data_IF_216799712898
#
_entry.id   IF_216799712898
#
_cell.length_a   1.000
_cell.length_b   1.000
_cell.length_c   1.000
_cell.angle_alpha   90.00
_cell.angle_beta   90.00
_cell.angle_gamma   90.00
#
_symmetry.space_group_name_H-M   'P 1'
#
loop_
_entity.id
_entity.type
_entity.pdbx_description
1 polymer ?
#
# COMPACT_ATOMS: atom_id res chain seq x y z
N UNK A 1 -3.66 -8.26 9.01
CA UNK A 1 -4.56 -7.03 8.79
C UNK A 1 -4.66 -7.29 7.71
N UNK A 2 -3.49 -5.79 7.45
CA UNK A 2 -3.55 -5.06 6.21
C UNK A 2 -3.74 -5.81 4.78
N UNK A 3 -3.08 -7.18 4.63
CA UNK A 3 -3.36 -7.70 3.16
C UNK A 3 -5.09 -8.27 3.10
N UNK A 4 -5.76 -8.22 4.02
CA UNK A 4 -7.01 -8.95 4.21
C UNK A 4 -8.05 -7.81 3.95
N UNK A 5 -7.58 -6.66 4.20
CA UNK A 5 -8.03 -5.50 4.12
C UNK A 5 -8.22 -4.79 2.46
N UNK A 6 -7.12 -4.80 2.27
CA UNK A 6 -6.61 -4.09 1.07
C UNK A 6 -6.53 -4.90 0.23
N UNK A 7 -6.55 -6.49 0.23
CA UNK A 7 -6.37 -7.15 -1.04
C UNK A 7 -7.91 -7.55 -1.49
N UNK A 8 -9.00 -6.69 -0.86
CA UNK A 8 -10.54 -6.78 -0.97
C UNK A 8 -10.77 -5.53 -1.71
N UNK A 9 -10.23 -4.30 -0.89
CA UNK A 9 -10.73 -2.98 -1.66
C UNK A 9 -10.45 -2.50 -2.71
N UNK A 10 -11.26 -2.39 -3.55
CA UNK A 10 -10.97 -1.32 -5.21
C UNK A 10 -11.52 0.02 -5.14
N UNK A 11 -10.77 0.88 -4.73
CA UNK A 11 -11.56 2.23 -5.16
C UNK A 11 -10.35 3.33 -5.19
N UNK A 12 -11.06 4.37 -6.15
CA UNK A 12 -9.80 5.06 -7.18
C UNK A 12 -9.37 6.43 -5.92
N UNK A 13 -9.40 6.41 -4.66
CA UNK A 13 -8.86 7.35 -3.29
C UNK A 13 -8.52 6.12 -2.56
N UNK A 14 -8.18 5.15 -2.74
CA UNK A 14 -7.50 4.21 -1.76
C UNK A 14 -6.24 3.75 -2.44
N UNK A 15 -4.99 3.04 -1.60
CA UNK A 15 -3.89 3.28 -1.79
C UNK A 15 -4.27 1.72 -2.65
N UNK A 16 -3.91 1.09 -3.34
CA UNK A 16 -3.83 -0.77 -4.24
C UNK A 16 -2.77 -1.14 -3.81
N UNK A 17 -3.17 -2.44 -3.08
CA UNK A 17 -2.20 -3.39 -2.74
C UNK A 17 -2.09 -4.26 -4.31
N UNK A 18 -1.18 -4.60 -4.81
CA UNK A 18 -1.16 -5.51 -6.12
C UNK A 18 -0.55 -6.87 -5.40
N UNK A 19 0.73 -7.30 -4.63
CA UNK A 19 0.94 -8.47 -3.75
C UNK A 19 1.60 -8.13 -2.59
N UNK A 20 1.94 -9.11 -2.40
CA UNK A 20 2.40 -9.81 -1.37
C UNK A 20 3.43 -10.76 -1.01
N UNK A 21 4.41 -10.35 -0.10
CA UNK A 21 5.65 -11.92 -0.33
C UNK A 21 5.58 -12.30 1.32
N UNK A 22 5.59 -13.83 1.31
CA UNK A 22 5.59 -14.26 2.89
C UNK A 22 6.47 -15.38 2.78
N UNK A 23 7.47 -14.98 2.47
CA UNK A 23 8.63 -16.47 2.49
C UNK A 23 9.93 -16.13 3.51
N UNK A 24 9.88 -17.23 4.01
CA UNK A 24 11.70 -17.09 4.96
C UNK A 24 11.50 -16.14 5.52
N UNK A 25 10.39 -15.82 6.36
CA UNK A 25 10.74 -14.64 7.36
C UNK A 25 10.85 -13.29 6.83
N UNK A 26 10.71 -13.33 5.47
CA UNK A 26 10.32 -12.08 4.85
C UNK A 26 8.97 -11.61 4.83
N UNK A 27 8.69 -10.27 5.00
CA UNK A 27 7.24 -9.98 4.77
C UNK A 27 7.40 -8.85 3.89
N UNK A 28 6.78 -8.97 2.73
CA UNK A 28 6.68 -7.93 1.68
C UNK A 28 5.76 -7.57 1.42
N UNK A 29 5.41 -6.33 1.04
CA UNK A 29 4.20 -5.56 0.22
C UNK A 29 4.24 -4.84 -0.69
N UNK A 30 3.61 -5.43 -2.19
CA UNK A 30 4.04 -4.59 -3.16
C UNK A 30 2.60 -3.91 -2.85
N UNK A 31 2.64 -2.24 -3.13
CA UNK A 31 1.74 -1.38 -3.46
C UNK A 31 1.94 -0.53 -4.83
N UNK A 32 0.77 -0.12 -5.19
CA UNK A 32 0.78 1.33 -6.63
C UNK A 32 1.87 2.02 -5.88
N UNK A 33 2.16 2.16 -7.03
CA UNK A 33 3.41 3.60 -6.45
C UNK A 33 2.91 4.95 -6.59
N UNK A 34 2.72 5.97 -5.50
CA UNK A 34 2.67 6.91 -5.41
C UNK A 34 3.51 7.76 -5.48
N UNK A 35 3.82 8.60 -6.63
CA UNK A 35 5.25 9.44 -6.84
C UNK A 35 5.01 10.59 -6.31
N UNK A 36 4.26 11.42 -5.84
CA UNK A 36 4.15 12.59 -5.19
C UNK A 36 4.20 12.02 -3.31
N UNK A 37 4.54 11.09 -2.95
CA UNK A 37 4.57 11.21 -1.39
C UNK A 37 3.95 11.17 -0.59
N UNK A 38 3.71 11.46 0.68
CA UNK A 38 2.82 11.13 1.24
C UNK A 38 1.46 12.45 1.45
N UNK A 39 0.57 12.97 1.99
CA UNK A 39 -0.05 13.96 2.17
C UNK A 39 0.24 15.30 3.33
N UNK A 40 0.60 14.34 4.12
CA UNK A 40 1.92 14.88 5.13
C UNK A 40 2.78 16.19 4.80
N UNK A 41 3.56 15.15 3.83
CA UNK A 41 4.80 16.13 3.45
C UNK A 41 4.15 17.22 2.28
N UNK A 42 2.49 17.22 1.40
CA UNK A 42 2.39 18.27 0.77
C UNK A 42 1.77 19.21 1.76
N UNK A 43 1.15 18.61 3.09
CA UNK A 43 0.28 19.65 4.02
C UNK A 43 1.40 20.54 4.87
N UNK A 44 2.11 19.73 6.27
CA UNK A 44 3.69 20.19 6.69
C UNK A 44 4.92 20.02 6.47
N UNK A 45 5.07 20.49 4.93
CA UNK A 45 6.51 20.60 4.76
C UNK A 45 7.08 22.12 5.07
#
# INVERSE_FOLDING_TARGET
AEVNYLGKLHHPNLVKLIGYCFEDDQYLLVYEYMSKGSLENHLFR
#
